data_IF_840951307095
#
_entry.id   IF_840951307095
#
_cell.length_a   1.000
_cell.length_b   1.000
_cell.length_c   1.000
_cell.angle_alpha   90.00
_cell.angle_beta   90.00
_cell.angle_gamma   90.00
#
_symmetry.space_group_name_H-M   'P 1'
#
loop_
_entity.id
_entity.type
_entity.pdbx_description
1 polymer ?
#
# COMPACT_ATOMS: atom_id res chain seq x y z
N UNK A 1 -12.00 0.19 -2.52
CA UNK A 1 -10.45 0.85 -3.85
C UNK A 1 -9.86 -0.68 -3.41
N UNK A 2 -9.59 -0.97 -4.96
CA UNK A 2 -8.62 -1.70 -5.03
C UNK A 2 -7.99 -1.30 -6.43
N UNK A 3 -6.33 -2.11 -6.85
CA UNK A 3 -5.56 -2.49 -7.99
C UNK A 3 -5.90 -3.31 -8.47
N UNK A 4 -6.06 -3.08 -9.52
CA UNK A 4 -6.10 -3.98 -11.03
C UNK A 4 -4.70 -5.24 -11.16
N UNK A 5 -4.02 -4.19 -11.11
CA UNK A 5 -2.75 -4.95 -11.18
C UNK A 5 -1.96 -5.52 -10.03
N UNK A 6 -1.21 -6.96 -10.20
CA UNK A 6 -1.04 -7.53 -8.51
C UNK A 6 -0.12 -6.77 -8.48
N UNK A 7 -0.10 -6.13 -7.13
CA UNK A 7 1.13 -5.23 -6.25
C UNK A 7 1.80 -6.48 -5.36
N UNK A 8 3.09 -6.33 -5.34
CA UNK A 8 3.69 -7.17 -3.87
C UNK A 8 4.02 -5.83 -2.75
N UNK A 9 3.34 -6.43 -1.95
CA UNK A 9 2.82 -4.64 -0.94
C UNK A 9 2.38 -5.96 -0.11
N UNK A 10 2.46 -5.53 1.35
CA UNK A 10 1.95 -5.71 2.76
C UNK A 10 0.57 -4.89 3.36
N UNK A 11 0.66 -3.65 2.78
CA UNK A 11 -0.14 -3.34 3.01
C UNK A 11 -1.98 -3.64 1.36
N UNK A 12 -1.71 -4.28 0.63
CA UNK A 12 -2.32 -5.02 -0.14
C UNK A 12 -2.38 -6.28 -0.02
N UNK A 13 -3.52 -6.78 -0.45
CA UNK A 13 -3.56 -8.12 -0.42
C UNK A 13 -3.84 -8.53 -1.65
N UNK A 14 -3.79 -10.41 -1.91
CA UNK A 14 -3.79 -10.66 -3.12
C UNK A 14 -4.83 -10.36 -4.18
N UNK A 15 -5.49 -9.93 -4.13
CA UNK A 15 -6.66 -9.11 -4.83
C UNK A 15 -6.92 -7.88 -5.02
N UNK A 16 -5.61 -7.54 -4.66
CA UNK A 16 -5.07 -5.81 -4.53
C UNK A 16 -6.08 -5.08 -3.90
N UNK A 17 -6.88 -5.31 -2.31
CA UNK A 17 -7.50 -4.64 -2.07
C UNK A 17 -6.70 -4.07 -1.22
N UNK A 18 -7.23 -2.35 -0.60
CA UNK A 18 -6.55 -1.70 0.45
C UNK A 18 -7.86 -1.71 1.59
N UNK A 19 -7.26 -1.43 3.13
CA UNK A 19 -8.21 -1.79 4.29
C UNK A 19 -8.54 -0.24 4.14
N UNK A 20 -10.08 -0.14 4.39
CA UNK A 20 -10.20 1.55 4.17
C UNK A 20 -10.41 2.18 5.95
N UNK A 21 -9.54 1.47 6.42
CA UNK A 21 -10.06 2.72 7.57
C UNK A 21 -8.10 3.03 7.67
N UNK A 22 -7.49 2.83 6.47
CA UNK A 22 -6.32 3.70 6.34
C UNK A 22 -6.91 5.07 5.56
N UNK A 23 -8.17 5.02 4.99
CA UNK A 23 -8.79 5.53 4.55
C UNK A 23 -10.09 6.14 5.30
N UNK A 24 -10.25 5.89 6.41
CA UNK A 24 -11.31 6.41 7.60
C UNK A 24 -11.18 7.75 8.52
N UNK A 25 -9.91 7.61 9.06
CA UNK A 25 -9.37 8.83 10.11
C UNK A 25 -9.44 9.93 9.41
N UNK A 26 -9.26 10.16 7.99
CA UNK A 26 -9.06 11.25 6.75
C UNK A 26 -10.45 11.33 5.87
N UNK A 27 -11.13 10.42 6.40
CA UNK A 27 -12.83 10.30 5.41
C UNK A 27 -13.85 11.13 5.63
N UNK A 28 -14.49 11.95 5.06
CA UNK A 28 -15.40 13.00 4.69
C UNK A 28 -16.27 13.35 3.61
N UNK A 29 -17.47 13.21 3.57
CA UNK A 29 -18.30 13.27 2.71
C UNK A 29 -17.82 14.62 1.49
N UNK A 30 -17.07 15.09 1.72
CA UNK A 30 -16.10 16.58 1.59
C UNK A 30 -15.41 16.08 0.70
N UNK A 31 -14.47 14.96 0.96
CA UNK A 31 -13.14 14.65 0.01
C UNK A 31 -13.06 14.36 -0.98
N UNK A 32 -12.49 14.66 -2.08
CA UNK A 32 -12.13 15.01 -3.25
C UNK A 32 -11.60 13.62 -3.43
N UNK A 33 -11.92 12.96 -4.39
CA UNK A 33 -10.97 11.89 -4.99
C UNK A 33 -9.41 11.83 -5.11
N UNK A 34 -8.87 13.73 -4.64
CA UNK A 34 -7.29 13.83 -5.05
C UNK A 34 -6.97 13.33 -3.66
N UNK A 35 -7.72 13.87 -2.59
CA UNK A 35 -7.15 13.02 -0.89
C UNK A 35 -7.08 11.79 -0.71
N UNK A 36 -7.69 11.10 -1.59
CA UNK A 36 -7.51 9.67 -1.35
C UNK A 36 -6.51 9.01 -2.04
N UNK A 37 -6.43 9.33 -3.91
CA UNK A 37 -4.95 9.46 -4.36
C UNK A 37 -4.07 9.48 -3.29
N UNK A 38 -3.83 10.90 -2.94
CA UNK A 38 -2.92 11.10 -2.11
C UNK A 38 -2.57 9.90 -1.12
N UNK A 39 -3.81 9.82 -0.33
CA UNK A 39 -3.16 8.90 1.29
C UNK A 39 -2.90 7.53 0.39
N UNK A 40 -3.15 7.25 -0.71
CA UNK A 40 -3.17 6.06 -1.53
C UNK A 40 -1.53 5.91 -1.97
N UNK A 41 -1.11 7.05 -2.64
CA UNK A 41 0.61 7.34 -3.03
C UNK A 41 1.30 7.64 -1.67
N UNK A 42 1.45 8.15 -0.71
CA UNK A 42 1.63 8.17 0.44
C UNK A 42 1.78 6.64 0.96
N UNK A 43 0.69 6.03 0.90
CA UNK A 43 1.01 4.50 1.54
C UNK A 43 1.96 3.71 0.58
N UNK A 44 1.83 3.36 -0.70
CA UNK A 44 2.59 3.02 -2.06
C UNK A 44 4.64 3.24 -1.51
N UNK A 45 4.72 4.71 -1.37
CA UNK A 45 5.78 5.51 -0.77
C UNK A 45 6.28 5.08 0.30
N UNK A 46 5.45 4.95 1.51
CA UNK A 46 5.92 4.77 2.86
C UNK A 46 4.87 3.24 3.14
N UNK A 47 5.68 2.15 3.55
CA UNK A 47 4.62 0.96 3.78
C UNK A 47 4.67 0.70 5.29
N UNK A 48 3.24 0.64 5.66
CA UNK A 48 3.16 -0.03 7.17
C UNK A 48 3.39 -1.17 7.47
N UNK A 49 4.48 -2.26 7.50
CA UNK A 49 4.76 -3.46 7.97
C UNK A 49 4.10 -4.19 9.40
N UNK A 50 3.73 -3.35 9.92
CA UNK A 50 3.42 -3.74 11.67
C UNK A 50 1.45 -3.85 11.39
N UNK A 51 1.01 -2.79 10.38
CA UNK A 51 -0.64 -3.29 9.95
C UNK A 51 -0.58 -4.00 8.60
N UNK A 52 -0.47 -5.43 8.54
CA UNK A 52 -0.15 -5.82 7.17
C UNK A 52 -1.60 -6.78 6.63
N UNK A 53 -2.18 -6.36 5.50
CA UNK A 53 -2.90 -7.62 5.36
C UNK A 53 -2.02 -8.64 4.43
N UNK A 54 -1.14 -8.34 3.83
CA UNK A 54 -0.05 -10.36 3.55
C UNK A 54 1.05 -10.06 4.38
N UNK A 55 0.28 -10.90 5.80
CA UNK A 55 1.46 -11.16 6.63
C UNK A 55 3.16 -11.91 6.18
N UNK A 56 2.87 -12.49 5.26
CA UNK A 56 4.09 -13.38 4.87
C UNK A 56 5.03 -12.14 3.78
N UNK A 57 4.06 -10.92 3.03
CA UNK A 57 5.25 -9.99 2.88
C UNK A 57 5.48 -8.88 4.02
N UNK A 58 5.10 -8.98 4.88
CA UNK A 58 5.31 -7.72 5.97
C UNK A 58 6.66 -8.71 6.56
N UNK A 59 6.59 -9.83 6.54
CA UNK A 59 7.69 -10.82 7.48
C UNK A 59 8.81 -10.30 6.63
N UNK A 60 8.61 -10.36 5.66
CA UNK A 60 9.98 -10.74 4.41
C UNK A 60 10.21 -9.33 4.48
N UNK A 61 9.88 -7.67 4.29
CA UNK A 61 9.62 -6.26 4.41
C UNK A 61 10.35 -6.19 5.82
N UNK A 62 10.15 -7.07 6.84
CA UNK A 62 11.03 -6.67 8.19
C UNK A 62 11.72 -7.45 8.39
N UNK A 63 12.34 -8.49 7.87
CA UNK A 63 13.38 -9.44 7.52
C UNK A 63 14.99 -8.87 6.23
N UNK A 64 14.57 -8.48 5.37
CA UNK A 64 14.98 -7.72 4.21
C UNK A 64 14.26 -6.87 3.56
N UNK A 65 14.30 -5.56 3.70
CA UNK A 65 13.90 -4.11 3.13
C UNK A 65 13.83 -4.05 1.60
N UNK A 66 15.64 -4.32 1.75
CA UNK A 66 15.83 -3.84 0.20
C UNK A 66 15.75 -4.75 -0.80
N UNK A 67 15.83 -6.01 -0.83
CA UNK A 67 14.95 -7.50 -1.49
C UNK A 67 13.48 -7.42 -1.58
N UNK A 68 12.77 -6.96 -0.26
CA UNK A 68 11.62 -6.25 -0.90
C UNK A 68 11.34 -5.35 -1.50
N UNK A 69 11.62 -4.89 -1.43
CA UNK A 69 11.69 -3.32 -2.30
C UNK A 69 11.90 -3.63 -3.61
N UNK A 70 13.48 -4.50 -4.14
CA UNK A 70 13.37 -4.76 -5.39
C UNK A 70 12.33 -6.23 -5.98
N UNK A 71 11.86 -6.96 -5.18
CA UNK A 71 10.76 -7.71 -5.42
C UNK A 71 9.60 -7.10 -5.55
N UNK A 72 9.10 -6.10 -4.98
CA UNK A 72 7.96 -5.08 -5.30
C UNK A 72 8.24 -4.52 -6.82
N UNK A 73 7.36 -4.93 -7.48
CA UNK A 73 6.97 -4.43 -8.99
C UNK A 73 7.55 -3.04 -9.06
N UNK A 74 8.52 -2.27 -8.73
CA UNK A 74 8.65 -0.97 -8.96
C UNK A 74 8.41 -0.83 -10.47
N UNK A 75 7.22 -0.33 -10.75
CA UNK A 75 7.07 0.37 -12.11
C UNK A 75 7.21 1.56 -11.76
N UNK A 76 8.85 2.04 -11.33
CA UNK A 76 9.17 3.30 -11.50
C UNK A 76 8.14 4.06 -10.97
N UNK A 77 7.80 4.70 -9.97
CA UNK A 77 7.66 6.11 -9.54
C UNK A 77 8.58 6.72 -8.55
N UNK A 78 9.72 6.55 -9.43
CA UNK A 78 10.40 7.87 -9.16
C UNK A 78 9.26 9.15 -9.49
N UNK A 79 8.59 9.77 -9.05
CA UNK A 79 8.03 10.71 -8.96
C UNK A 79 9.38 11.87 -7.99
#
# INVERSE_FOLDING_TARGET
>A
VRFLTKIYHPNIDKLGRICLDILKDKWSPALQIRTVLLSIQALLSAPNPDDPLSENIAKHWKTNEVEAVETGIVPTFCL
#
